data_IF_617882479930
#
_entry.id   IF_617882479930
#
_cell.length_a   1.000
_cell.length_b   1.000
_cell.length_c   1.000
_cell.angle_alpha   90.00
_cell.angle_beta   90.00
_cell.angle_gamma   90.00
#
_symmetry.space_group_name_H-M   'P 1'
#
loop_
_entity.id
_entity.type
_entity.pdbx_description
1 polymer ?
#
# COMPACT_ATOMS: atom_id res chain seq x y z
N UNK A 1 -44.25 -51.41 21.72
CA UNK A 1 -43.07 -50.93 20.74
C UNK A 1 -43.63 -50.05 20.02
N UNK A 2 -44.55 -49.01 19.77
CA UNK A 2 -44.88 -48.16 19.08
C UNK A 2 -44.78 -46.92 19.26
N UNK A 3 -44.58 -46.81 20.63
CA UNK A 3 -43.87 -44.92 21.48
C UNK A 3 -42.20 -45.40 21.02
N UNK A 4 -41.74 -46.05 20.85
CA UNK A 4 -40.24 -46.35 20.94
C UNK A 4 -39.77 -45.87 19.29
N UNK A 5 -40.65 -46.68 18.36
CA UNK A 5 -40.13 -46.01 17.12
C UNK A 5 -40.87 -44.65 17.04
N UNK A 6 -41.93 -44.00 17.32
CA UNK A 6 -42.53 -42.78 17.28
C UNK A 6 -40.96 -41.37 18.22
N UNK A 7 -40.44 -41.80 18.99
CA UNK A 7 -39.17 -40.90 19.91
C UNK A 7 -38.20 -40.89 19.25
N UNK A 8 -37.81 -42.33 18.31
CA UNK A 8 -36.88 -42.06 17.27
C UNK A 8 -37.02 -41.42 16.15
N UNK A 9 -37.90 -41.51 15.57
CA UNK A 9 -38.09 -40.76 14.68
C UNK A 9 -38.19 -39.57 14.89
N UNK A 10 -38.81 -38.94 15.40
CA UNK A 10 -38.84 -37.59 15.95
C UNK A 10 -37.48 -36.61 16.30
N UNK A 11 -36.80 -37.64 16.95
CA UNK A 11 -35.34 -37.22 16.93
C UNK A 11 -34.72 -37.13 15.69
N UNK A 12 -34.81 -38.17 14.77
CA UNK A 12 -34.19 -38.10 13.12
C UNK A 12 -34.64 -36.60 12.34
N UNK A 13 -36.34 -36.03 12.56
CA UNK A 13 -36.83 -34.84 12.13
C UNK A 13 -36.09 -34.04 12.98
N UNK A 14 -35.98 -33.81 14.08
CA UNK A 14 -35.19 -32.67 14.86
C UNK A 14 -33.52 -32.36 13.91
N UNK A 15 -32.75 -33.76 13.96
CA UNK A 15 -31.59 -33.96 13.55
C UNK A 15 -31.48 -33.43 12.48
N UNK A 16 -32.44 -33.75 11.70
CA UNK A 16 -32.81 -33.08 10.12
C UNK A 16 -32.63 -31.83 10.28
N UNK A 17 -33.36 -31.06 11.00
CA UNK A 17 -33.77 -29.53 10.39
C UNK A 17 -33.04 -28.98 11.59
N UNK A 18 -32.51 -29.27 12.30
CA UNK A 18 -30.88 -28.67 12.57
C UNK A 18 -29.86 -28.82 11.44
N UNK A 19 -29.34 -29.71 10.75
CA UNK A 19 -28.87 -29.47 9.86
C UNK A 19 -29.24 -28.85 8.60
N UNK A 20 -30.17 -28.98 8.12
CA UNK A 20 -30.96 -27.82 7.33
C UNK A 20 -30.58 -26.75 7.59
N UNK A 21 -30.75 -25.94 8.95
CA UNK A 21 -30.04 -24.84 9.36
C UNK A 21 -29.25 -24.23 9.32
N UNK A 22 -28.27 -25.07 10.14
CA UNK A 22 -27.02 -24.87 9.41
C UNK A 22 -26.33 -24.77 7.90
N UNK A 23 -26.82 -26.22 7.04
CA UNK A 23 -26.22 -26.19 5.92
C UNK A 23 -27.11 -24.19 5.14
N UNK A 24 -28.24 -24.06 5.47
CA UNK A 24 -28.83 -22.44 5.12
C UNK A 24 -28.16 -21.43 5.77
N UNK A 25 -27.36 -21.78 6.73
CA UNK A 25 -26.33 -20.22 7.57
C UNK A 25 -25.14 -20.17 7.14
N UNK A 26 -24.74 -21.80 6.67
CA UNK A 26 -23.58 -21.80 5.57
C UNK A 26 -23.31 -21.10 4.17
N UNK A 27 -24.61 -21.86 3.85
CA UNK A 27 -24.80 -21.25 1.85
C UNK A 27 -25.28 -19.57 2.01
N UNK A 28 -25.84 -19.31 2.78
CA UNK A 28 -26.28 -17.68 3.00
C UNK A 28 -24.82 -16.38 3.76
N UNK A 29 -23.86 -17.45 4.50
CA UNK A 29 -23.13 -16.67 4.71
C UNK A 29 -21.72 -16.86 3.72
N UNK A 30 -21.95 -17.95 3.38
CA UNK A 30 -20.30 -18.62 2.22
C UNK A 30 -19.54 -19.17 3.23
N UNK A 31 -19.70 -19.12 4.22
CA UNK A 31 -18.80 -19.84 5.30
C UNK A 31 -19.18 -21.29 6.04
N UNK A 32 -17.95 -21.88 5.92
CA UNK A 32 -18.04 -23.37 6.56
C UNK A 32 -18.32 -23.41 8.23
N UNK A 33 -17.49 -21.87 8.90
CA UNK A 33 -17.20 -21.69 10.39
C UNK A 33 -17.97 -20.00 10.31
N UNK A 34 -19.35 -20.16 10.48
CA UNK A 34 -19.51 -19.03 11.18
C UNK A 34 -19.31 -18.06 12.74
N UNK A 35 -19.20 -19.71 13.61
CA UNK A 35 -18.86 -18.92 15.16
C UNK A 35 -18.14 -20.18 15.65
N UNK A 36 -17.83 -19.48 16.74
CA UNK A 36 -16.74 -20.43 18.02
C UNK A 36 -17.26 -21.62 18.03
N UNK A 37 -18.46 -21.91 17.59
CA UNK A 37 -19.22 -23.37 17.95
C UNK A 37 -18.75 -24.29 16.97
N UNK A 38 -18.54 -23.95 15.74
CA UNK A 38 -18.45 -24.83 14.35
C UNK A 38 -17.23 -25.40 14.56
N UNK A 39 -15.83 -24.50 14.95
CA UNK A 39 -14.57 -24.51 14.96
C UNK A 39 -13.57 -23.40 16.03
N UNK A 40 -13.39 -23.33 17.10
CA UNK A 40 -13.00 -22.36 17.61
C UNK A 40 -11.59 -22.34 17.32
N UNK A 41 -10.89 -23.28 16.80
CA UNK A 41 -8.87 -23.23 16.19
C UNK A 41 -9.16 -22.84 14.81
N UNK A 42 -10.27 -23.40 14.17
CA UNK A 42 -10.73 -22.94 13.02
C UNK A 42 -10.63 -21.42 13.09
N UNK A 43 -11.54 -20.91 13.12
CA UNK A 43 -12.21 -19.25 13.77
C UNK A 43 -11.34 -18.80 14.12
N UNK A 44 -10.06 -18.74 15.36
CA UNK A 44 -9.12 -18.23 15.78
C UNK A 44 -8.17 -18.12 14.14
N UNK A 45 -7.68 -18.99 13.81
CA UNK A 45 -6.69 -19.29 12.39
C UNK A 45 -7.19 -18.57 11.21
N UNK A 46 -8.52 -18.57 10.98
CA UNK A 46 -9.12 -17.69 10.12
C UNK A 46 -9.15 -15.86 10.47
N UNK A 47 -9.69 -15.65 11.53
CA UNK A 47 -9.61 -14.55 11.86
C UNK A 47 -8.12 -13.78 11.75
N UNK A 48 -6.96 -14.45 11.92
CA UNK A 48 -5.62 -14.26 12.36
C UNK A 48 -5.21 -13.81 10.74
N UNK A 49 -5.53 -14.55 9.41
CA UNK A 49 -5.45 -14.30 8.49
C UNK A 49 -6.16 -12.63 7.95
N UNK A 50 -7.22 -12.94 8.32
CA UNK A 50 -7.91 -11.63 7.88
C UNK A 50 -7.23 -10.16 8.50
N UNK A 51 -6.69 -10.51 9.75
CA UNK A 51 -6.00 -9.40 10.45
C UNK A 51 -4.69 -9.39 9.59
N UNK A 52 -3.79 -10.14 9.05
CA UNK A 52 -3.14 -9.72 8.42
C UNK A 52 -3.23 -9.42 6.69
N UNK A 53 -3.96 -10.06 6.27
CA UNK A 53 -4.39 -9.27 5.01
C UNK A 53 -4.96 -8.15 5.15
N UNK A 54 -5.70 -7.39 6.00
CA UNK A 54 -5.79 -6.18 5.82
C UNK A 54 -4.75 -5.61 6.37
N UNK A 55 -3.69 -5.77 7.24
CA UNK A 55 -2.11 -5.48 7.36
C UNK A 55 -1.33 -5.25 6.00
N UNK A 56 -1.68 -6.04 5.28
CA UNK A 56 -0.74 -6.13 4.04
C UNK A 56 -1.74 -5.30 2.88
N UNK A 57 -2.57 -5.10 3.08
CA UNK A 57 -3.50 -3.91 2.40
C UNK A 57 -3.17 -2.78 2.35
N UNK A 58 -3.03 -2.30 4.05
CA UNK A 58 -2.81 -1.04 4.61
C UNK A 58 -1.46 -0.99 4.61
N UNK A 59 -0.60 -1.77 4.18
CA UNK A 59 1.07 -1.15 3.95
C UNK A 59 1.05 -0.95 2.89
N UNK A 60 -0.11 -2.03 1.63
CA UNK A 60 0.24 -1.50 0.45
C UNK A 60 0.38 -0.37 0.48
N UNK A 61 -0.81 0.02 0.99
CA UNK A 61 -0.84 1.90 0.74
C UNK A 61 -0.17 2.69 1.41
N UNK A 62 0.16 2.47 2.39
CA UNK A 62 1.69 3.46 2.90
C UNK A 62 2.51 3.19 1.88
N UNK A 63 2.97 2.38 1.52
CA UNK A 63 3.93 2.29 0.45
C UNK A 63 3.65 3.23 -0.77
N UNK A 64 2.61 3.17 -1.03
CA UNK A 64 1.96 3.71 -2.65
C UNK A 64 2.06 5.59 -2.36
N UNK A 65 1.59 5.76 -1.25
CA UNK A 65 2.10 6.89 -0.61
C UNK A 65 3.08 7.92 -0.27
N UNK A 66 4.39 6.37 0.24
CA UNK A 66 5.60 6.42 -0.41
C UNK A 66 5.98 7.09 -1.70
N UNK A 67 5.66 6.46 -2.51
CA UNK A 67 5.67 6.51 -4.26
C UNK A 67 5.31 7.89 -4.64
N UNK A 68 4.59 8.14 -3.87
CA UNK A 68 4.10 9.77 -4.34
C UNK A 68 4.69 10.47 -3.77
N UNK A 69 5.38 10.41 -2.83
CA UNK A 69 6.31 11.32 -1.46
C UNK A 69 7.36 11.93 -3.27
N UNK A 70 7.86 10.14 -3.23
CA UNK A 70 9.07 9.84 -3.63
C UNK A 70 9.01 10.95 -5.11
N UNK A 71 7.51 11.08 -5.96
CA UNK A 71 7.72 11.23 -7.59
C UNK A 71 7.38 12.38 -7.03
N UNK A 72 6.61 13.09 -5.88
CA UNK A 72 7.06 14.53 -5.56
C UNK A 72 8.09 14.92 -5.90
N UNK A 73 9.03 14.55 -4.94
CA UNK A 73 10.51 15.14 -4.77
C UNK A 73 11.35 14.96 -6.40
N UNK A 74 11.17 14.07 -6.86
CA UNK A 74 11.75 13.45 -7.78
C UNK A 74 11.87 14.87 -9.18
N UNK A 75 9.93 15.02 -9.27
CA UNK A 75 9.70 16.25 -9.75
C UNK A 75 10.19 17.51 -9.48
N UNK A 76 10.11 17.81 -8.07
CA UNK A 76 10.89 19.48 -7.89
C UNK A 76 12.53 19.50 -8.03
N UNK A 77 12.87 18.32 -8.17
CA UNK A 77 14.09 17.78 -8.49
C UNK A 77 14.79 17.89 -9.76
N UNK A 78 13.96 17.55 -10.72
CA UNK A 78 13.87 18.04 -12.47
C UNK A 78 13.79 19.41 -12.12
N UNK A 79 12.82 20.25 -11.67
CA UNK A 79 12.49 21.37 -12.12
C UNK A 79 14.15 21.88 -11.56
N UNK A 80 14.49 21.75 -10.39
CA UNK A 80 15.84 22.30 -10.09
C UNK A 80 16.97 22.04 -11.02
N UNK A 81 16.92 20.79 -11.49
CA UNK A 81 18.01 20.05 -12.42
C UNK A 81 17.89 21.46 -13.74
N UNK A 82 16.57 21.38 -14.52
CA UNK A 82 16.52 22.41 -15.37
C UNK A 82 16.87 23.98 -15.30
N UNK A 83 16.70 24.43 -14.09
CA UNK A 83 17.41 25.71 -13.42
C UNK A 83 18.96 25.57 -13.82
N UNK A 84 19.28 24.64 -12.95
CA UNK A 84 20.93 24.79 -12.95
C UNK A 84 21.06 24.54 -14.57
N UNK A 85 20.92 23.58 -15.32
CA UNK A 85 20.92 23.93 -16.70
C UNK A 85 21.37 25.02 -17.30
N UNK A 86 20.76 25.85 -17.51
CA UNK A 86 20.45 27.20 -17.68
C UNK A 86 20.81 27.93 -17.03
N UNK A 87 21.44 27.57 -15.96
CA UNK A 87 22.20 28.63 -15.19
C UNK A 87 23.87 28.26 -15.76
N UNK A 88 24.08 26.85 -15.69
CA UNK A 88 25.35 26.83 -16.34
C UNK A 88 25.64 27.35 -17.84
N UNK A 89 24.52 27.29 -18.79
CA UNK A 89 24.57 28.00 -19.66
C UNK A 89 24.93 29.14 -19.92
N UNK A 90 24.30 30.29 -18.86
CA UNK A 90 24.68 31.62 -18.99
C UNK A 90 26.03 31.45 -18.23
N UNK A 91 26.48 30.80 -17.24
CA UNK A 91 27.85 30.65 -16.74
C UNK A 91 28.81 30.54 -18.07
N UNK A 92 28.69 30.13 -18.65
CA UNK A 92 29.27 29.58 -19.70
C UNK A 92 29.70 30.45 -21.03
N UNK A 93 28.46 31.51 -21.16
CA UNK A 93 28.29 32.74 -21.71
C UNK A 93 28.69 33.95 -21.11
N UNK A 94 28.87 33.54 -20.10
CA UNK A 94 29.79 35.42 -18.77
C UNK A 94 31.32 34.95 -19.12
N UNK A 95 31.51 33.55 -18.72
CA UNK A 95 32.93 32.96 -19.09
C UNK A 95 34.01 33.43 -20.00
N UNK A 96 32.76 34.11 -21.36
CA UNK A 96 33.71 34.34 -22.67
C UNK A 96 34.27 35.63 -22.24
N UNK A 97 35.01 35.78 -22.77
CA UNK A 97 36.45 36.93 -22.79
C UNK A 97 35.73 37.83 -23.85
N UNK A 98 35.03 37.52 -25.10
CA UNK A 98 34.49 38.79 -26.11
C UNK A 98 33.40 39.37 -25.06
N UNK A 99 33.07 39.61 -24.00
CA UNK A 99 31.81 39.80 -23.35
C UNK A 99 32.08 40.91 -23.14
N UNK A 100 31.24 42.37 -23.09
CA UNK A 100 31.68 43.64 -21.84
C UNK A 100 30.86 43.24 -20.85
N UNK A 101 31.64 43.93 -19.87
CA UNK A 101 30.90 44.15 -18.22
C UNK A 101 29.27 44.35 -17.98
N UNK A 102 28.74 45.19 -19.14
CA UNK A 102 27.40 45.74 -19.03
C UNK A 102 26.61 43.99 -19.43
N UNK A 103 27.07 43.47 -20.73
CA UNK A 103 26.36 42.00 -20.80
C UNK A 103 26.61 41.10 -19.99
N UNK A 104 28.02 41.12 -19.22
CA UNK A 104 27.70 40.22 -18.12
C UNK A 104 26.69 40.19 -16.81
N UNK A 105 27.26 41.54 -16.65
CA UNK A 105 25.85 42.25 -15.48
C UNK A 105 24.20 41.51 -15.99
N UNK A 106 23.98 41.69 -17.36
CA UNK A 106 22.36 41.35 -17.84
C UNK A 106 22.73 40.09 -17.13
N UNK A 107 23.60 38.64 -18.06
CA UNK A 107 23.48 37.61 -17.63
C UNK A 107 23.50 37.25 -15.87
N UNK A 108 24.30 37.87 -15.36
CA UNK A 108 24.44 37.88 -13.43
C UNK A 108 22.69 38.32 -13.14
N UNK A 109 22.09 39.29 -13.81
CA UNK A 109 20.66 39.41 -13.04
C UNK A 109 19.71 38.13 -13.40
N UNK A 110 19.91 37.72 -14.48
CA UNK A 110 19.31 36.43 -15.12
C UNK A 110 19.62 35.47 -14.05
N UNK A 111 20.95 34.74 -13.95
CA UNK A 111 21.62 33.95 -12.86
C UNK A 111 21.38 33.63 -11.23
N UNK A 112 21.13 35.33 -10.92
CA UNK A 112 20.32 35.64 -9.77
C UNK A 112 18.77 35.10 -9.34
N UNK A 113 18.24 35.55 -10.42
CA UNK A 113 16.68 34.62 -10.73
C UNK A 113 16.32 33.72 -10.79
N UNK A 114 17.28 33.00 -11.54
CA UNK A 114 17.58 31.24 -10.91
C UNK A 114 18.01 30.88 -10.31
N UNK A 115 18.92 31.00 -9.37
CA UNK A 115 18.87 31.03 -8.31
C UNK A 115 18.23 30.80 -7.12
N UNK A 116 17.21 31.95 -7.40
CA UNK A 116 16.47 32.38 -6.73
C UNK A 116 15.04 31.16 -6.54
N UNK A 117 15.29 30.73 -7.93
CA UNK A 117 13.98 29.82 -8.18
C UNK A 117 14.03 28.48 -7.63
N UNK A 118 15.86 27.88 -7.73
CA UNK A 118 16.45 26.82 -7.11
C UNK A 118 15.64 27.17 -5.91
N UNK A 119 16.30 28.26 -5.39
CA UNK A 119 15.95 28.05 -3.32
C UNK A 119 14.39 28.01 -3.71
N UNK A 120 13.61 28.33 -4.29
CA UNK A 120 12.11 28.87 -3.83
C UNK A 120 11.83 27.06 -3.97
N UNK A 121 12.33 26.56 -5.14
CA UNK A 121 11.39 25.13 -5.21
C UNK A 121 12.11 24.61 -4.24
N UNK A 122 13.22 24.05 -3.84
CA UNK A 122 13.48 23.49 -2.79
C UNK A 122 13.22 23.87 -1.32
N UNK A 123 12.86 24.93 -0.76
CA UNK A 123 12.24 25.24 0.09
C UNK A 123 10.43 24.85 -0.17
N UNK A 124 9.79 24.97 -0.85
CA UNK A 124 8.70 25.06 -1.26
C UNK A 124 8.03 23.27 -1.43
N UNK A 125 8.80 22.64 -1.82
CA UNK A 125 8.83 21.11 -1.94
C UNK A 125 8.38 20.36 -0.80
N UNK A 126 7.40 20.08 -0.95
CA UNK A 126 6.60 19.37 0.53
C UNK A 126 5.41 18.59 0.04
N UNK A 127 5.28 17.54 0.41
CA UNK A 127 4.26 16.12 0.77
C UNK A 127 3.27 16.29 1.85
N UNK A 128 2.54 16.37 1.95
CA UNK A 128 1.24 16.55 3.34
C UNK A 128 1.83 17.17 4.28
N UNK A 129 2.47 18.53 3.82
CA UNK A 129 3.11 19.49 5.25
C UNK A 129 4.31 19.36 5.19
N UNK A 130 5.00 18.10 4.94
CA UNK A 130 6.57 17.83 5.17
C UNK A 130 6.96 18.24 4.39
N UNK A 131 8.33 18.90 4.35
CA UNK A 131 9.63 19.43 3.87
C UNK A 131 10.65 17.99 3.01
N UNK A 132 10.70 18.33 1.75
CA UNK A 132 11.30 17.21 1.28
C UNK A 132 12.63 17.29 1.09
N UNK A 133 13.02 18.64 0.82
CA UNK A 133 14.06 19.21 0.15
C UNK A 133 15.11 20.06 1.12
N UNK A 134 14.24 20.68 2.38
CA UNK A 134 14.81 22.04 3.28
C UNK A 134 14.85 21.67 4.45
N UNK A 135 14.25 20.03 5.02
CA UNK A 135 14.99 19.64 6.03
C UNK A 135 15.52 18.41 6.42
N UNK A 136 16.35 17.95 6.89
CA UNK A 136 17.04 16.32 7.23
C UNK A 136 15.87 15.97 7.94
N UNK A 137 15.41 14.96 7.21
CA UNK A 137 14.08 14.39 7.82
C UNK A 137 14.30 12.47 7.95
N UNK A 138 13.92 12.13 8.59
CA UNK A 138 13.95 10.57 8.67
C UNK A 138 12.30 10.09 8.60
N UNK A 139 11.74 10.02 7.66
CA UNK A 139 10.37 9.59 7.42
C UNK A 139 10.49 7.91 7.30
N UNK A 140 9.72 7.65 8.85
CA UNK A 140 9.51 5.90 8.80
C UNK A 140 8.27 5.60 8.04
N UNK A 141 8.51 4.48 7.16
CA UNK A 141 7.16 3.86 6.72
C UNK A 141 6.77 2.85 6.72
N UNK A 142 5.84 2.86 7.69
CA UNK A 142 5.32 1.16 7.58
C UNK A 142 4.75 0.39 6.48
N UNK A 143 5.67 -0.55 6.49
CA UNK A 143 5.40 -1.42 4.77
C UNK A 143 5.50 -2.70 5.57
N UNK A 144 5.01 -3.64 6.26
CA UNK A 144 4.65 -4.47 7.16
C UNK A 144 3.77 -4.66 8.04
N UNK A 145 3.55 -6.14 8.33
CA UNK A 145 2.19 -5.93 9.07
C UNK A 145 2.83 -6.35 10.31
N UNK A 146 4.62 -6.40 10.29
CA UNK A 146 4.82 -6.35 12.23
C UNK A 146 5.55 -5.78 12.34
N UNK A 147 5.24 -4.81 13.21
CA UNK A 147 6.40 -3.97 14.06
C UNK A 147 7.87 -3.70 13.87
N UNK A 148 7.97 -3.01 13.23
CA UNK A 148 9.69 -2.42 12.70
C UNK A 148 10.06 -2.97 10.78
N UNK A 149 8.66 -3.33 10.20
CA UNK A 149 8.88 -4.00 9.17
C UNK A 149 8.34 -2.23 8.31
N UNK A 150 10.18 -1.61 8.32
CA UNK A 150 9.71 -0.05 8.10
C UNK A 150 10.23 0.39 6.60
N UNK A 151 10.39 1.53 5.95
CA UNK A 151 11.28 1.56 4.92
C UNK A 151 11.77 2.91 5.84
N UNK A 152 12.83 3.40 5.61
CA UNK A 152 12.96 4.66 6.00
C UNK A 152 13.76 5.81 4.66
N UNK A 153 12.71 6.83 4.92
CA UNK A 153 13.10 7.95 3.38
C UNK A 153 13.68 8.57 3.99
N UNK A 154 14.96 9.00 3.96
CA UNK A 154 16.04 9.94 4.71
C UNK A 154 15.63 11.53 3.00
N UNK A 155 15.33 12.43 3.62
CA UNK A 155 15.43 13.47 3.38
C UNK A 155 16.65 14.62 3.84
N UNK A 156 17.52 14.41 2.92
CA UNK A 156 18.72 15.02 2.90
C UNK A 156 18.03 16.90 2.57
N UNK A 157 18.71 17.99 3.40
CA UNK A 157 18.63 19.12 3.39
C UNK A 157 19.74 20.01 2.18
N UNK A 158 18.72 19.51 0.89
CA UNK A 158 19.46 20.32 -0.32
C UNK A 158 19.95 21.62 -0.47
N UNK A 159 19.02 22.38 0.45
CA UNK A 159 19.07 23.89 0.16
C UNK A 159 20.39 24.28 0.80
N UNK A 160 20.66 23.26 2.48
CA UNK A 160 22.04 23.65 2.73
C UNK A 160 22.96 23.28 2.42
N UNK A 161 23.09 22.05 1.72
CA UNK A 161 23.86 21.91 0.85
C UNK A 161 24.23 22.40 -0.56
N UNK A 162 23.21 22.79 -1.46
CA UNK A 162 23.61 24.11 -2.24
C UNK A 162 23.82 25.48 -1.99
N UNK A 163 24.02 25.94 -0.80
CA UNK A 163 24.52 27.07 0.14
C UNK A 163 26.16 26.45 0.53
N UNK A 164 26.15 25.62 1.09
CA UNK A 164 28.33 25.10 1.14
C UNK A 164 28.50 25.25 -0.09
N UNK A 165 28.25 25.08 -1.05
CA UNK A 165 28.40 24.95 -2.31
C UNK A 165 28.30 26.31 -3.23
N UNK A 166 28.38 27.62 -2.69
CA UNK A 166 28.32 28.75 -2.94
C UNK A 166 26.95 28.85 -4.11
N UNK A 167 26.02 28.39 -3.82
CA UNK A 167 25.02 28.67 -5.11
C UNK A 167 24.71 30.55 -4.70
N UNK A 168 24.56 30.91 -3.54
CA UNK A 168 24.33 31.93 -3.12
C UNK A 168 25.30 33.22 -3.48
N UNK A 169 26.07 32.38 -3.40
CA UNK A 169 27.62 33.79 -3.61
C UNK A 169 27.55 33.86 -5.18
N UNK A 170 27.38 33.26 -6.07
CA UNK A 170 27.42 33.01 -7.68
C UNK A 170 27.17 34.42 -8.12
N UNK A 171 28.70 35.19 -8.64
CA UNK A 171 28.89 36.20 -9.34
C UNK A 171 29.65 36.15 -10.99
N UNK A 172 28.39 36.32 -11.66
CA UNK A 172 28.85 36.32 -13.39
C UNK A 172 29.32 37.36 -13.69
N UNK A 173 29.56 38.85 -12.93
CA UNK A 173 30.15 39.89 -13.19
C UNK A 173 31.18 39.88 -13.96
N UNK A 174 32.26 39.10 -13.71
CA UNK A 174 33.49 38.94 -13.78
C UNK A 174 33.94 37.50 -14.45
N UNK A 175 34.98 37.43 -15.66
CA UNK A 175 34.98 36.38 -16.37
C UNK A 175 35.72 35.19 -15.66
N UNK A 176 36.13 35.78 -14.47
CA UNK A 176 37.53 34.77 -13.25
C UNK A 176 35.92 34.43 -11.86
N UNK A 177 34.88 35.12 -12.15
CA UNK A 177 33.83 34.79 -11.22
C UNK A 177 33.43 33.96 -11.82
N UNK A 178 32.69 34.10 -13.42
CA UNK A 178 32.09 33.26 -14.18
C UNK A 178 32.99 31.67 -14.09
N UNK A 179 34.55 31.82 -14.35
CA UNK A 179 35.09 30.20 -14.39
C UNK A 179 34.89 29.37 -12.88
N UNK A 180 34.86 30.28 -11.98
CA UNK A 180 34.85 29.58 -10.40
C UNK A 180 32.99 29.50 -10.76
N UNK A 181 32.10 29.78 -10.65
CA UNK A 181 31.04 29.49 -10.68
C UNK A 181 30.56 28.41 -11.21
N UNK A 182 31.47 28.09 -12.17
CA UNK A 182 31.37 26.67 -13.27
C UNK A 182 31.55 25.22 -12.42
N UNK A 183 32.19 25.37 -11.78
CA UNK A 183 33.08 24.55 -10.93
C UNK A 183 31.39 24.29 -9.57
N UNK A 184 31.08 24.65 -8.96
CA UNK A 184 30.02 25.24 -7.98
C UNK A 184 28.84 24.34 -8.37
N UNK A 185 28.58 25.14 -10.08
CA UNK A 185 27.18 24.60 -10.28
C UNK A 185 27.14 22.72 -11.08
N UNK A 186 28.63 22.85 -11.50
CA UNK A 186 29.14 21.42 -11.69
C UNK A 186 28.18 20.41 -10.30
N UNK A 187 29.14 20.91 -9.27
CA UNK A 187 29.60 20.24 -8.35
C UNK A 187 27.86 20.08 -7.85
N UNK A 188 26.83 21.30 -7.59
CA UNK A 188 25.77 21.11 -7.40
C UNK A 188 24.59 20.28 -8.22
N UNK A 189 24.67 20.31 -9.70
CA UNK A 189 24.08 19.30 -10.22
C UNK A 189 24.22 17.95 -10.07
N UNK A 190 25.81 17.64 -9.73
CA UNK A 190 25.91 16.26 -9.17
C UNK A 190 25.52 15.79 -7.72
N UNK A 191 25.38 17.20 -7.05
CA UNK A 191 24.29 16.26 -6.00
C UNK A 191 22.75 15.98 -6.00
N UNK A 192 22.38 16.92 -6.73
CA UNK A 192 20.81 16.96 -6.75
C UNK A 192 20.79 15.37 -7.96
N UNK A 193 21.50 15.30 -8.94
CA UNK A 193 21.75 13.88 -9.27
C UNK A 193 21.58 12.59 -8.48
N UNK A 194 22.80 12.76 -7.45
CA UNK A 194 22.58 11.86 -6.15
C UNK A 194 21.35 11.91 -5.19
N UNK A 195 20.46 13.12 -5.00
CA UNK A 195 19.28 12.36 -4.42
C UNK A 195 18.35 12.50 -5.68
N UNK A 196 18.30 12.68 -6.79
CA UNK A 196 17.53 11.93 -8.21
C UNK A 196 17.70 10.61 -7.79
N UNK A 197 18.88 9.93 -8.06
CA UNK A 197 18.76 8.40 -7.97
C UNK A 197 18.49 8.12 -6.55
N UNK A 198 18.58 8.58 -5.04
CA UNK A 198 18.29 7.79 -4.22
C UNK A 198 16.80 7.98 -4.10
N UNK A 199 15.65 8.54 -4.76
CA UNK A 199 14.44 8.75 -4.68
C UNK A 199 14.02 7.44 -5.70
N UNK A 200 14.65 7.70 -6.72
CA UNK A 200 14.69 6.54 -7.78
C UNK A 200 14.97 5.03 -7.67
N UNK A 201 15.61 4.99 -6.86
CA UNK A 201 15.75 3.69 -6.11
C UNK A 201 14.92 3.35 -4.67
N UNK A 202 14.60 4.17 -4.12
CA UNK A 202 13.73 3.88 -3.07
C UNK A 202 11.99 4.16 -3.76
N UNK A 203 11.74 4.78 -4.98
CA UNK A 203 10.55 3.93 -6.17
C UNK A 203 10.44 2.80 -6.28
N UNK A 204 11.34 2.48 -6.92
CA UNK A 204 11.85 1.09 -7.09
C UNK A 204 11.48 -0.11 -6.45
N UNK A 205 12.07 0.20 -5.17
CA UNK A 205 12.25 -0.55 -3.62
C UNK A 205 10.76 -0.48 -2.91
N UNK A 206 10.04 0.42 -2.95
CA UNK A 206 8.48 0.83 -3.00
C UNK A 206 7.68 -0.34 -4.17
N UNK A 207 7.73 0.07 -5.13
CA UNK A 207 7.11 -0.81 -6.19
C UNK A 207 7.04 -2.31 -5.99
N UNK A 208 8.64 -2.62 -5.76
CA UNK A 208 8.65 -3.71 -5.17
C UNK A 208 7.99 -4.54 -4.42
N UNK A 209 7.88 -3.76 -2.96
CA UNK A 209 7.30 -4.38 -1.95
C UNK A 209 5.82 -4.22 -1.88
N UNK A 210 5.31 -3.17 -2.48
CA UNK A 210 4.05 -3.35 -2.93
C UNK A 210 3.79 -4.47 -3.83
N UNK A 211 3.67 -5.08 -4.72
CA UNK A 211 4.23 -6.45 -5.15
C UNK A 211 4.13 -7.85 -4.36
N UNK A 212 5.14 -7.42 -3.57
CA UNK A 212 5.34 -8.63 -2.46
C UNK A 212 4.10 -8.38 -1.84
N UNK A 213 3.42 -7.12 -1.17
CA UNK A 213 2.32 -7.74 0.06
C UNK A 213 1.35 -7.65 -0.38
N UNK A 214 0.67 -7.41 -1.89
CA UNK A 214 -0.02 -8.09 -2.88
C UNK A 214 -0.28 -9.58 -2.91
N UNK A 215 0.49 -10.21 -3.16
CA UNK A 215 1.33 -11.69 -3.27
C UNK A 215 0.78 -12.40 -1.76
N UNK A 216 1.32 -11.44 -0.99
CA UNK A 216 1.56 -12.02 0.59
C UNK A 216 0.13 -11.86 1.23
N UNK A 217 -0.80 -10.82 0.62
CA UNK A 217 -2.13 -10.86 0.68
C UNK A 217 -2.65 -11.87 0.23
N UNK A 218 -2.61 -12.56 -1.07
CA UNK A 218 -3.64 -13.07 -1.80
C UNK A 218 -2.84 -14.38 -1.13
N UNK A 219 -2.07 -14.64 -1.08
CA UNK A 219 -1.91 -16.37 -0.51
C UNK A 219 -2.26 -16.23 0.84
N UNK A 220 -2.34 -15.18 2.05
CA UNK A 220 -3.16 -15.36 3.21
C UNK A 220 -4.99 -15.38 2.56
N UNK A 221 -5.43 -14.80 2.11
CA UNK A 221 -6.53 -14.79 1.65
C UNK A 221 -7.21 -16.23 1.21
N UNK A 222 -6.49 -17.08 0.18
CA UNK A 222 -6.26 -18.35 -0.39
C UNK A 222 -6.24 -19.48 1.23
N UNK A 223 -5.27 -19.19 1.83
CA UNK A 223 -5.29 -19.81 3.11
C UNK A 223 -6.37 -19.60 4.18
N UNK A 224 -7.13 -18.46 4.09
CA UNK A 224 -8.30 -18.14 5.04
C UNK A 224 -9.29 -18.71 4.57
N UNK A 225 -8.94 -18.95 3.16
CA UNK A 225 -10.29 -19.57 2.13
C UNK A 225 -10.49 -20.81 2.28
N UNK A 226 -9.76 -21.24 2.64
CA UNK A 226 -8.99 -22.85 2.53
C UNK A 226 -10.10 -23.61 4.15
N UNK A 227 -9.84 -22.66 5.05
CA UNK A 227 -10.09 -23.26 6.61
C UNK A 227 -11.69 -22.43 6.41
N UNK A 228 -11.83 -21.56 6.22
CA UNK A 228 -13.64 -20.54 6.31
C UNK A 228 -14.47 -20.93 5.73
N UNK A 229 -14.15 -21.07 4.09
CA UNK A 229 -15.14 -21.35 3.37
C UNK A 229 -15.69 -22.46 3.25
N UNK A 230 -17.38 -22.56 2.84
CA UNK A 230 -18.36 -23.17 2.51
C UNK A 230 -17.89 -23.84 1.11
N UNK A 231 -17.99 -25.40 0.75
CA UNK A 231 -18.04 -25.90 -0.68
C UNK A 231 -19.60 -26.08 -1.15
N UNK A 232 -19.90 -24.68 -1.48
CA UNK A 232 -21.26 -24.92 -1.57
C UNK A 232 -21.74 -26.23 -2.29
N UNK A 233 -21.21 -26.39 -3.68
CA UNK A 233 -21.74 -27.69 -4.15
C UNK A 233 -21.96 -29.08 -2.89
N UNK A 234 -21.24 -29.20 -1.86
CA UNK A 234 -21.43 -30.24 -1.01
C UNK A 234 -22.31 -29.72 -0.04
N UNK A 235 -22.54 -28.37 0.76
CA UNK A 235 -23.85 -27.98 1.30
C UNK A 235 -25.15 -28.00 0.60
N UNK A 236 -25.03 -27.64 -0.17
CA UNK A 236 -25.92 -28.05 -1.05
C UNK A 236 -26.72 -29.70 -0.98
N UNK A 237 -25.72 -30.39 -1.32
CA UNK A 237 -26.37 -31.50 -1.54
C UNK A 237 -26.90 -32.23 -0.36
N UNK A 238 -25.89 -31.59 0.87
CA UNK A 238 -26.03 -31.87 2.07
C UNK A 238 -27.80 -31.81 2.72
N UNK A 239 -28.10 -30.53 2.14
CA UNK A 239 -29.52 -30.04 2.63
C UNK A 239 -30.58 -30.41 1.73
N UNK A 240 -30.48 -30.84 0.50
CA UNK A 240 -30.91 -31.73 -0.44
C UNK A 240 -31.23 -33.07 0.18
N UNK A 241 -30.19 -33.30 0.80
CA UNK A 241 -30.66 -34.63 1.73
C UNK A 241 -31.16 -35.24 2.83
N UNK A 242 -31.15 -33.63 3.69
CA UNK A 242 -31.94 -33.68 4.44
C UNK A 242 -33.09 -33.33 4.90
N UNK A 243 -33.33 -32.54 3.39
CA UNK A 243 -34.83 -32.21 2.98
C UNK A 243 -35.49 -33.32 3.03
N UNK A 244 -35.04 -34.46 1.91
CA UNK A 244 -35.46 -35.74 2.12
C UNK A 244 -35.86 -36.62 2.93
N UNK A 245 -34.70 -36.99 3.76
CA UNK A 245 -34.81 -37.26 5.21
C UNK A 245 -36.07 -36.98 6.20
N UNK A 246 -36.03 -35.21 6.18
CA UNK A 246 -37.46 -35.02 7.05
C UNK A 246 -38.39 -35.01 6.63
N UNK A 247 -38.58 -35.25 4.91
CA UNK A 247 -40.41 -35.18 4.47
C UNK A 247 -40.16 -36.98 4.84
N UNK A 248 -39.42 -37.78 4.60
CA UNK A 248 -40.02 -38.97 4.84
C UNK A 248 -39.86 -39.42 6.03
N UNK A 249 -39.06 -38.98 6.93
CA UNK A 249 -39.71 -38.98 8.40
C UNK A 249 -40.58 -38.28 8.70
N UNK A 250 -41.34 -37.50 8.05
CA UNK A 250 -42.63 -37.16 8.51
C UNK A 250 -43.93 -37.54 7.88
N UNK A 251 -43.83 -38.71 6.61
CA UNK A 251 -44.56 -39.28 5.77
C UNK A 251 -44.64 -41.04 6.62
N UNK A 252 -43.64 -41.33 7.38
CA UNK A 252 -43.39 -42.64 7.96
C UNK A 252 -43.88 -42.47 9.45
N UNK A 253 -43.89 -40.95 10.17
CA UNK A 253 -44.36 -40.88 11.38
C UNK A 253 -46.25 -40.79 11.02
N UNK A 254 -46.80 -40.26 9.94
CA UNK A 254 -48.42 -39.84 10.00
C UNK A 254 -48.72 -41.81 9.13
N UNK A 255 -48.36 -42.08 9.09
CA UNK A 255 -48.09 -43.58 8.29
C UNK A 255 -48.41 -44.59 9.88
N UNK A 256 -47.46 -44.33 10.73
CA UNK A 256 -47.28 -45.07 12.41
C UNK A 256 -48.51 -44.55 12.73
N UNK A 257 -48.57 -43.24 13.18
CA UNK A 257 -49.84 -43.47 13.65
C UNK A 257 -51.08 -43.36 13.77
N UNK A 258 -51.24 -43.65 12.17
CA UNK A 258 -52.71 -44.22 10.78
C UNK A 258 -52.51 -45.48 11.76
N UNK A 259 -51.95 -45.77 11.93
CA UNK A 259 -51.50 -47.62 12.36
C UNK A 259 -52.16 -48.12 13.38
N UNK A 260 -51.55 -47.04 14.36
CA UNK A 260 -51.95 -47.27 15.89
C UNK A 260 -54.01 -46.68 16.17
N UNK A 261 -54.18 -45.98 15.20
CA UNK A 261 -55.65 -45.73 15.38
C UNK A 261 -56.32 -46.80 14.55
N UNK A 262 -55.46 -47.70 13.97
CA UNK A 262 -56.61 -49.06 13.19
C UNK A 262 -56.43 -50.07 14.37
N UNK A 263 -55.66 -50.60 15.18
CA UNK A 263 -55.58 -51.62 16.30
C UNK A 263 -56.46 -50.64 17.67
N UNK A 264 -56.99 -49.89 17.65
CA UNK A 264 -58.08 -49.53 19.06
C UNK A 264 -59.57 -49.55 18.30
#
# INVERSE_FOLDING_TARGET
>A
MNSINSTNNSAIINASLERIKTSNERLSSGLRINSAADDAAGLAISTRFSTRVDAFDQSARNANDGISLAQTADGSLSSITENFQRLRELTLQAANGTLNDSDRQALNTEAKQLTSEINRISETASFNGKKLLSEDTELELQVGPDAGDVINVGTDNLQQKLQELGLDDLDLSSQSGAQAALSSIDESLAEVNVQRSEFGALNNRLTSTVSNLQQSSINNEQARSRIADADFAKEVAEQVRNDILMKSGIAVQTQANQRSDLVL
#
